data_IF_443286485077
#
_entry.id   IF_443286485077
#
_cell.length_a   1.000
_cell.length_b   1.000
_cell.length_c   1.000
_cell.angle_alpha   90.00
_cell.angle_beta   90.00
_cell.angle_gamma   90.00
#
_symmetry.space_group_name_H-M   'P 1'
#
loop_
_entity.id
_entity.type
_entity.pdbx_description
1 polymer ?
#
# COMPACT_ATOMS: atom_id res chain seq x y z
N UNK A 1 17.94 3.11 1.32
CA UNK A 1 17.00 1.83 0.89
C UNK A 1 15.80 1.93 2.20
N UNK A 2 14.65 2.10 1.67
CA UNK A 2 13.43 1.80 2.31
C UNK A 2 12.84 0.63 2.43
N UNK A 3 12.25 0.01 2.68
CA UNK A 3 11.47 -1.09 2.79
C UNK A 3 10.78 -1.19 4.12
N UNK A 4 9.01 -1.10 3.46
CA UNK A 4 7.45 -1.20 4.20
C UNK A 4 7.16 -2.74 4.15
N UNK A 5 7.03 -3.14 4.96
CA UNK A 5 6.07 -4.16 5.53
C UNK A 5 4.78 -4.12 5.91
N UNK A 6 4.08 -4.86 5.29
CA UNK A 6 2.56 -4.71 5.52
C UNK A 6 2.25 -6.09 5.89
N UNK A 7 1.36 -6.42 7.10
CA UNK A 7 0.57 -7.12 7.41
C UNK A 7 -0.96 -7.06 7.51
N UNK A 8 -1.33 -8.00 7.17
CA UNK A 8 -2.73 -8.36 6.45
C UNK A 8 -3.45 -9.24 7.84
N UNK A 9 -4.65 -9.06 7.65
CA UNK A 9 -5.32 -10.12 8.12
C UNK A 9 -4.65 -11.63 8.74
N UNK A 10 -5.36 -12.05 9.80
CA UNK A 10 -4.86 -13.52 10.64
C UNK A 10 -5.12 -14.49 9.65
N UNK A 11 -3.43 -15.16 9.23
CA UNK A 11 -3.55 -15.93 8.06
C UNK A 11 -3.31 -16.15 6.44
N UNK A 12 -3.37 -14.34 6.24
CA UNK A 12 -2.82 -14.06 5.08
C UNK A 12 -1.15 -13.72 5.09
N UNK A 13 -0.69 -14.08 3.58
CA UNK A 13 0.54 -13.71 3.01
C UNK A 13 1.16 -12.12 3.76
N UNK A 14 2.41 -12.34 4.08
CA UNK A 14 2.84 -10.40 4.45
C UNK A 14 3.26 -9.78 2.92
N UNK A 15 2.70 -8.72 2.65
CA UNK A 15 3.33 -8.27 1.80
C UNK A 15 4.11 -6.96 1.59
N UNK A 16 5.28 -7.15 1.18
CA UNK A 16 6.81 -6.55 0.77
C UNK A 16 5.86 -4.79 -0.26
N UNK A 17 6.36 -3.46 0.39
CA UNK A 17 6.12 -2.01 -0.17
C UNK A 17 7.63 -1.92 -0.35
N UNK A 18 8.29 -1.93 -1.86
CA UNK A 18 9.52 -1.73 -2.04
C UNK A 18 9.69 0.13 -2.41
N UNK A 19 10.64 1.00 -2.03
CA UNK A 19 10.46 2.37 -2.37
C UNK A 19 11.82 2.48 -2.56
N UNK A 20 11.89 3.14 -4.20
CA UNK A 20 13.47 3.75 -4.94
C UNK A 20 13.46 4.49 -5.95
N UNK A 21 14.87 4.76 -6.07
CA UNK A 21 14.77 5.80 -7.53
C UNK A 21 16.36 5.41 -7.72
N UNK A 22 16.97 4.52 -7.49
CA UNK A 22 18.35 3.89 -7.95
C UNK A 22 18.97 2.74 -8.57
N UNK A 23 19.64 2.96 -9.16
CA UNK A 23 19.93 1.27 -9.82
C UNK A 23 20.18 0.45 -8.92
N UNK A 24 20.50 0.42 -7.54
CA UNK A 24 20.81 -0.83 -6.29
C UNK A 24 19.05 -1.31 -6.02
N UNK A 25 18.32 -0.32 -6.17
CA UNK A 25 16.87 -0.70 -5.67
C UNK A 25 16.47 -1.30 -6.82
N UNK A 26 16.28 -1.40 -8.38
CA UNK A 26 16.40 -2.60 -9.07
C UNK A 26 17.02 -3.97 -9.07
N UNK A 27 17.71 -4.10 -8.25
CA UNK A 27 18.02 -5.52 -7.35
C UNK A 27 17.45 -5.58 -6.58
N UNK A 28 17.28 -4.71 -5.61
CA UNK A 28 15.22 -5.04 -4.48
C UNK A 28 14.40 -5.60 -5.12
N UNK A 29 14.03 -4.93 -6.03
CA UNK A 29 13.11 -5.27 -7.02
C UNK A 29 13.00 -6.71 -7.51
N UNK A 30 14.09 -7.14 -8.08
CA UNK A 30 14.26 -8.44 -7.97
C UNK A 30 13.91 -9.79 -7.10
N UNK A 31 14.06 -9.56 -6.12
CA UNK A 31 13.66 -9.80 -5.12
C UNK A 31 12.28 -9.94 -4.81
N UNK A 32 11.53 -9.38 -4.98
CA UNK A 32 10.27 -9.01 -4.54
C UNK A 32 9.47 -10.37 -5.37
N UNK A 33 8.32 -11.07 -4.92
CA UNK A 33 7.17 -12.19 -5.31
C UNK A 33 6.49 -11.31 -6.03
N UNK A 34 5.18 -12.12 -6.34
CA UNK A 34 3.67 -11.68 -6.86
C UNK A 34 3.28 -11.50 -5.44
N UNK A 35 2.67 -10.75 -5.88
CA UNK A 35 1.39 -9.83 -4.61
C UNK A 35 2.45 -8.74 -3.68
N UNK A 36 3.58 -8.44 -4.13
CA UNK A 36 4.61 -7.44 -3.53
C UNK A 36 4.26 -6.09 -4.47
N UNK A 37 4.65 -5.11 -4.01
CA UNK A 37 4.89 -4.08 -4.61
C UNK A 37 6.34 -3.19 -4.76
N UNK A 38 6.54 -2.81 -5.81
CA UNK A 38 7.61 -2.01 -6.01
C UNK A 38 7.38 -0.61 -6.68
N UNK A 39 7.89 0.01 -5.88
CA UNK A 39 7.21 2.10 -6.09
C UNK A 39 8.96 2.67 -6.94
N UNK A 40 8.79 2.52 -8.18
CA UNK A 40 9.73 3.06 -8.63
C UNK A 40 9.60 4.58 -10.13
N UNK A 41 10.45 5.23 -8.96
CA UNK A 41 10.85 6.72 -9.28
C UNK A 41 11.19 7.07 -10.99
N UNK A 42 9.82 7.73 -11.25
CA UNK A 42 10.10 7.63 -12.94
C UNK A 42 11.15 8.93 -13.14
N UNK A 43 11.52 8.39 -14.41
CA UNK A 43 13.41 9.31 -14.78
C UNK A 43 14.25 9.16 -14.11
N UNK A 44 14.25 8.05 -13.16
CA UNK A 44 15.41 7.41 -12.36
C UNK A 44 16.15 6.19 -12.86
N UNK A 45 17.47 6.38 -12.24
CA UNK A 45 17.84 4.68 -13.21
C UNK A 45 17.12 3.79 -12.57
N UNK A 46 16.35 3.37 -11.45
CA UNK A 46 15.40 2.42 -11.45
C UNK A 46 14.46 2.34 -12.64
N UNK A 47 13.84 3.38 -13.10
CA UNK A 47 12.58 3.22 -14.05
C UNK A 47 13.51 2.83 -15.36
N UNK A 48 14.60 3.22 -15.88
CA UNK A 48 15.18 3.06 -16.96
C UNK A 48 15.58 1.39 -16.78
N UNK A 49 16.30 1.17 -15.41
CA UNK A 49 16.68 -0.34 -15.58
C UNK A 49 15.29 -1.20 -15.92
N UNK A 50 14.07 -1.04 -15.20
CA UNK A 50 12.90 -1.67 -15.28
C UNK A 50 12.25 -1.95 -16.94
N UNK A 51 12.85 -0.36 -17.69
CA UNK A 51 11.87 -0.46 -18.92
C UNK A 51 13.15 -1.27 -20.03
N UNK A 52 14.24 -0.75 -19.72
CA UNK A 52 15.02 -1.50 -20.74
C UNK A 52 15.41 -3.13 -20.40
N UNK A 53 15.17 -3.53 -19.08
CA UNK A 53 15.37 -4.67 -18.45
C UNK A 53 14.12 -5.71 -19.00
N UNK A 54 14.12 -7.07 -19.73
CA UNK A 54 12.66 -8.18 -19.68
C UNK A 54 12.02 -7.68 -18.65
N UNK A 55 10.23 -6.93 -19.16
CA UNK A 55 9.27 -6.68 -18.27
C UNK A 55 9.00 -7.99 -17.21
N UNK A 56 9.10 -9.68 -18.10
CA UNK A 56 8.84 -10.41 -16.70
C UNK A 56 10.11 -10.78 -15.91
N UNK A 57 11.10 -10.28 -15.83
CA UNK A 57 12.09 -10.44 -14.50
C UNK A 57 11.83 -9.97 -13.11
N UNK A 58 10.89 -8.92 -12.95
CA UNK A 58 9.95 -8.37 -11.90
C UNK A 58 8.73 -9.12 -11.87
N UNK A 59 9.02 -9.71 -10.58
CA UNK A 59 7.24 -10.67 -10.33
C UNK A 59 5.98 -9.57 -9.39
N UNK A 60 7.24 -8.67 -8.86
CA UNK A 60 5.97 -7.53 -8.16
C UNK A 60 5.33 -6.99 -9.08
N UNK A 61 3.87 -6.30 -8.61
CA UNK A 61 3.74 -5.25 -8.82
C UNK A 61 3.87 -3.88 -9.47
N UNK A 62 4.34 -3.17 -10.27
CA UNK A 62 5.00 -1.99 -10.50
C UNK A 62 4.57 -0.84 -10.20
N UNK A 63 4.64 0.60 -9.63
CA UNK A 63 3.98 1.84 -9.41
C UNK A 63 4.73 2.77 -9.31
N UNK A 64 4.70 3.59 -10.93
CA UNK A 64 5.61 4.40 -11.01
C UNK A 64 5.46 5.86 -9.83
N UNK A 65 6.48 6.49 -9.90
CA UNK A 65 5.87 7.77 -8.63
C UNK A 65 7.23 8.92 -9.37
N UNK A 66 6.76 9.83 -9.56
CA UNK A 66 7.32 11.63 -9.92
C UNK A 66 8.21 12.23 -8.73
N UNK A 67 6.99 12.86 -7.68
CA UNK A 67 7.96 13.12 -6.63
C UNK A 67 6.96 12.69 -5.54
N UNK A 68 7.64 13.84 -4.12
CA UNK A 68 7.13 13.28 -3.03
C UNK A 68 5.71 13.36 -2.80
N UNK A 69 5.01 14.61 -3.08
CA UNK A 69 3.67 14.43 -3.69
C UNK A 69 2.98 13.13 -4.24
N UNK A 70 3.28 12.95 -5.49
CA UNK A 70 2.98 11.78 -5.71
C UNK A 70 2.98 10.59 -5.16
N UNK A 71 3.94 10.25 -4.79
CA UNK A 71 4.26 8.64 -3.62
C UNK A 71 3.70 8.84 -2.60
N UNK A 72 2.93 10.40 -1.90
CA UNK A 72 2.35 10.34 -1.09
C UNK A 72 0.74 9.91 -1.32
N UNK A 73 0.31 9.96 -2.51
CA UNK A 73 -1.08 10.03 -3.04
C UNK A 73 -1.16 8.32 -3.51
N UNK A 74 0.07 8.18 -3.94
CA UNK A 74 -0.19 6.78 -4.63
C UNK A 74 0.34 5.58 -3.07
N UNK A 75 0.68 5.90 -2.58
CA UNK A 75 0.62 5.41 -1.25
C UNK A 75 -0.19 5.35 0.04
N UNK A 76 -0.90 6.23 0.09
CA UNK A 76 -1.96 6.17 0.72
C UNK A 76 -2.90 5.16 -0.16
N UNK A 77 -3.38 5.90 -1.61
CA UNK A 77 -4.19 4.97 -2.13
C UNK A 77 -4.27 3.37 -2.43
N UNK A 78 -2.86 2.88 -2.55
CA UNK A 78 -2.36 1.37 -2.24
C UNK A 78 -2.59 0.85 -0.80
N UNK A 79 -2.28 1.59 0.03
CA UNK A 79 -3.05 0.99 1.48
C UNK A 79 -4.46 1.16 1.86
N UNK A 80 -4.95 1.92 1.40
CA UNK A 80 -6.61 1.82 1.27
C UNK A 80 -7.13 0.74 0.44
N UNK A 81 -6.71 0.79 -0.93
CA UNK A 81 -7.06 -0.79 -1.63
C UNK A 81 -6.35 -1.59 -0.59
N UNK A 82 -5.48 -1.88 -0.33
CA UNK A 82 -5.09 -3.06 0.40
C UNK A 82 -6.33 -3.67 1.56
N UNK A 83 -6.40 -2.44 2.42
CA UNK A 83 -7.17 -2.53 3.59
C UNK A 83 -8.41 -2.86 3.36
N UNK A 84 -8.97 -2.14 2.24
CA UNK A 84 -10.48 -3.20 1.61
C UNK A 84 -10.63 -4.06 1.58
N UNK A 85 -10.10 -4.76 0.48
CA UNK A 85 -9.45 -5.85 -0.49
C UNK A 85 -9.64 -7.15 1.18
N UNK A 86 -8.54 -6.49 2.24
CA UNK A 86 -8.59 -7.45 3.47
C UNK A 86 -9.82 -7.78 3.96
N UNK A 87 -10.65 -6.48 4.13
CA UNK A 87 -12.04 -6.99 4.97
C UNK A 87 -12.74 -7.59 4.20
N UNK A 88 -12.79 -7.36 2.94
CA UNK A 88 -14.13 -8.48 1.88
C UNK A 88 -12.99 -9.84 2.05
N UNK A 89 -12.36 -9.84 2.34
CA UNK A 89 -11.70 -11.14 2.40
C UNK A 89 -11.48 -11.93 3.48
N UNK A 90 -11.96 -11.19 4.53
CA UNK A 90 -11.90 -11.92 5.57
C UNK A 90 -13.06 -12.51 6.49
N UNK A 91 -14.15 -12.32 5.41
CA UNK A 91 -15.84 -12.80 5.86
C UNK A 91 -15.48 -14.47 5.49
N UNK A 92 -15.62 -15.13 6.75
CA UNK A 92 -16.32 -16.19 7.06
C UNK A 92 -17.89 -15.91 7.10
N UNK A 93 -19.19 -17.14 6.91
CA UNK A 93 -20.39 -16.38 6.82
C UNK A 93 -20.71 -16.48 8.31
N UNK A 94 -21.75 -15.56 8.15
CA UNK A 94 -22.32 -14.91 9.25
C UNK A 94 -23.47 -14.32 8.76
N UNK A 95 -24.34 -14.61 7.78
CA UNK A 95 -25.47 -13.74 7.94
C UNK A 95 -26.61 -13.57 9.54
N UNK A 96 -26.67 -12.25 10.35
CA UNK A 96 -27.27 -11.62 10.74
C UNK A 96 -26.51 -10.61 11.25
N UNK A 97 -26.81 -9.61 10.26
CA UNK A 97 -26.45 -7.89 10.59
C UNK A 97 -27.52 -7.81 11.22
N UNK A 98 -28.35 -8.08 12.66
CA UNK A 98 -29.49 -7.11 13.18
C UNK A 98 -28.77 -6.01 13.71
N UNK A 99 -29.21 -4.53 12.69
CA UNK A 99 -29.24 -3.36 12.87
C UNK A 99 -29.98 -3.04 13.70
N UNK A 100 -29.79 -3.17 14.99
CA UNK A 100 -30.58 -2.34 15.93
C UNK A 100 -30.03 -0.99 15.86
N UNK A 101 -30.94 -0.24 15.80
CA UNK A 101 -30.74 1.47 15.98
C UNK A 101 -31.32 1.53 17.41
N UNK A 102 -30.27 1.71 18.50
CA UNK A 102 -30.53 2.56 19.99
C UNK A 102 -30.35 4.17 19.25
N UNK A 103 -31.23 4.68 18.63
CA UNK A 103 -30.98 6.44 19.59
C UNK A 103 -30.87 6.56 20.89
N UNK A 104 -29.81 7.38 21.49
CA UNK A 104 -29.64 8.80 21.87
C UNK A 104 -28.41 9.10 22.37
N UNK A 105 -28.80 10.49 22.19
CA UNK A 105 -27.89 11.52 22.08
C UNK A 105 -26.04 12.04 22.92
N UNK A 106 -25.82 12.66 23.28
CA UNK A 106 -24.41 13.27 23.54
C UNK A 106 -23.31 12.69 24.29
N UNK A 107 -21.96 12.81 23.48
CA UNK A 107 -21.40 14.44 23.93
C UNK A 107 -19.75 13.86 23.42
N UNK A 108 -19.06 15.19 23.01
CA UNK A 108 -17.86 15.63 22.48
C UNK A 108 -17.56 14.94 20.97
N UNK A 109 -17.42 16.51 20.36
CA UNK A 109 -16.67 16.44 19.02
C UNK A 109 -15.21 16.07 19.34
N UNK A 110 -14.54 15.23 18.24
CA UNK A 110 -13.40 15.54 18.07
C UNK A 110 -13.06 16.06 16.44
N UNK A 111 -12.54 17.25 17.26
CA UNK A 111 -12.32 18.51 15.73
C UNK A 111 -11.07 17.68 15.14
N UNK A 112 -10.84 17.81 14.25
CA UNK A 112 -9.87 17.65 13.43
C UNK A 112 -8.31 18.47 12.99
N UNK A 113 -8.35 19.32 14.35
CA UNK A 113 -7.63 20.71 14.12
C UNK A 113 -6.20 20.17 15.03
N UNK A 114 -6.29 18.57 15.94
CA UNK A 114 -5.46 18.07 16.42
C UNK A 114 -4.37 17.45 15.96
N UNK A 115 -4.55 17.17 14.70
CA UNK A 115 -3.65 16.38 13.78
C UNK A 115 -2.11 17.54 12.98
N UNK A 116 -2.63 18.40 12.99
CA UNK A 116 -2.04 19.61 12.67
C UNK A 116 -0.62 20.47 13.43
N UNK A 117 -0.26 19.94 14.52
CA UNK A 117 0.64 20.52 15.63
C UNK A 117 1.29 19.44 16.22
N UNK A 118 1.61 18.29 15.73
CA UNK A 118 3.13 17.79 16.28
C UNK A 118 3.79 17.57 15.58
#
# INVERSE_FOLDING_TARGET
>A
MEKIMMKSCKGKKKRFIYVGDGSADFCGGLKLVEGDILMARNKFPVWDLIISSNPLSIKAHIHPWNDGEDLGIAFLNLINTIFIQDICSCEPAHADCKSKTTSLSHDSSFSIDDIVNS
#
